data_IF_036657525810
#
_entry.id   IF_036657525810
#
_cell.length_a   1.000
_cell.length_b   1.000
_cell.length_c   1.000
_cell.angle_alpha   90.00
_cell.angle_beta   90.00
_cell.angle_gamma   90.00
#
_symmetry.space_group_name_H-M   'P 1'
#
loop_
_entity.id
_entity.type
_entity.pdbx_description
1 polymer ?
#
# COMPACT_ATOMS: atom_id res chain seq x y z
N UNK A 1 -1.84 8.12 65.09
CA UNK A 1 -0.49 8.24 65.70
C UNK A 1 0.52 8.86 64.66
N UNK A 2 0.99 10.11 64.88
CA UNK A 2 1.91 10.68 64.45
C UNK A 2 2.66 10.34 63.88
N UNK A 3 3.84 11.74 63.31
CA UNK A 3 4.17 13.05 63.53
C UNK A 3 4.98 12.99 62.09
N UNK A 4 4.78 13.75 61.11
CA UNK A 4 5.48 15.10 60.59
C UNK A 4 7.14 15.40 60.97
N UNK A 5 7.64 16.20 60.12
CA UNK A 5 8.79 17.18 60.27
C UNK A 5 9.09 17.50 58.67
N UNK A 6 8.94 18.46 58.45
CA UNK A 6 8.97 19.58 57.84
C UNK A 6 11.09 20.01 58.03
N UNK A 7 11.72 20.34 57.15
CA UNK A 7 12.77 21.20 56.85
C UNK A 7 13.35 21.89 55.80
N UNK A 8 13.09 23.35 55.66
CA UNK A 8 13.36 24.13 54.42
C UNK A 8 14.76 24.42 54.62
N UNK A 9 15.75 25.06 53.78
CA UNK A 9 16.83 25.49 53.94
C UNK A 9 17.17 26.42 52.76
N UNK A 10 16.59 28.05 53.18
CA UNK A 10 16.73 28.83 51.56
C UNK A 10 18.47 29.18 51.62
N UNK A 11 19.19 29.60 50.72
CA UNK A 11 20.28 30.45 50.57
C UNK A 11 20.65 30.79 49.27
N UNK A 12 20.31 31.66 48.55
CA UNK A 12 20.68 32.88 48.39
C UNK A 12 22.23 33.45 48.02
N UNK A 13 22.49 34.38 47.22
CA UNK A 13 23.23 35.11 46.07
C UNK A 13 24.39 34.82 46.33
N UNK A 14 25.03 35.22 45.26
CA UNK A 14 25.77 36.61 44.28
C UNK A 14 26.50 36.12 42.96
N UNK A 15 25.85 37.56 42.30
CA UNK A 15 26.30 37.62 41.18
C UNK A 15 28.11 39.39 41.21
N UNK A 16 28.93 38.85 40.30
CA UNK A 16 28.64 40.14 40.18
C UNK A 16 29.48 39.96 38.76
N UNK A 17 28.65 41.50 38.38
CA UNK A 17 29.02 42.27 36.73
C UNK A 17 30.42 43.18 36.85
N UNK A 18 31.35 42.63 35.34
CA UNK A 18 31.96 43.70 34.98
C UNK A 18 32.18 44.20 33.23
N UNK A 19 31.86 45.20 32.92
CA UNK A 19 31.72 45.85 31.70
C UNK A 19 32.91 45.15 30.78
N UNK A 20 32.24 45.60 29.25
CA UNK A 20 32.74 46.61 28.33
C UNK A 20 34.47 45.79 27.43
N UNK A 21 34.14 45.49 26.61
CA UNK A 21 34.93 46.05 25.29
C UNK A 21 34.48 45.96 24.39
N UNK A 22 34.54 46.72 23.03
CA UNK A 22 34.10 46.25 21.88
C UNK A 22 35.36 46.57 20.39
N UNK A 23 35.21 45.50 20.07
CA UNK A 23 36.39 45.37 18.59
C UNK A 23 35.33 45.28 17.66
N UNK A 24 35.18 45.56 16.25
CA UNK A 24 34.65 45.15 15.03
C UNK A 24 35.83 44.72 14.58
N UNK A 25 35.40 43.37 14.02
CA UNK A 25 35.85 42.84 13.11
C UNK A 25 34.63 42.21 11.97
N UNK A 26 35.02 42.93 10.59
CA UNK A 26 33.87 42.10 9.92
C UNK A 26 34.12 40.49 9.45
N UNK A 27 33.20 40.02 9.07
CA UNK A 27 33.81 38.16 8.59
C UNK A 27 32.18 38.26 7.53
N UNK A 28 32.66 38.46 5.95
CA UNK A 28 31.58 38.36 5.37
C UNK A 28 31.32 36.56 5.45
N UNK A 29 30.25 37.01 6.05
CA UNK A 29 29.33 35.54 5.53
C UNK A 29 28.57 34.96 4.18
N UNK A 30 29.66 34.40 3.28
CA UNK A 30 29.04 33.84 2.29
C UNK A 30 28.27 32.49 2.26
N UNK A 31 26.78 33.26 2.39
CA UNK A 31 25.93 31.78 2.34
C UNK A 31 25.92 31.27 0.88
N UNK A 32 26.86 29.65 0.84
CA UNK A 32 26.44 28.95 -0.02
C UNK A 32 24.94 28.51 -0.05
N UNK A 33 24.65 29.29 -1.51
CA UNK A 33 23.41 28.46 -1.95
C UNK A 33 23.77 27.59 -2.37
N UNK A 34 23.45 26.32 -2.13
CA UNK A 34 23.61 24.83 -2.51
C UNK A 34 22.22 24.57 -3.50
N UNK A 35 22.71 24.38 -4.99
CA UNK A 35 21.21 24.81 -5.70
C UNK A 35 20.72 23.36 -5.40
N UNK A 36 19.57 23.47 -4.83
CA UNK A 36 18.43 22.22 -4.74
C UNK A 36 18.18 21.80 -6.18
N UNK A 37 18.80 20.80 -6.71
CA UNK A 37 18.30 20.03 -7.61
C UNK A 37 16.96 19.59 -7.71
N UNK A 38 16.06 20.26 -8.84
CA UNK A 38 14.73 20.54 -8.73
C UNK A 38 14.69 18.48 -9.28
N UNK A 39 14.64 17.79 -8.46
CA UNK A 39 14.44 16.53 -9.14
C UNK A 39 13.19 16.32 -9.88
N UNK A 40 13.31 15.90 -11.20
CA UNK A 40 12.75 15.67 -12.26
C UNK A 40 11.39 14.69 -11.81
N UNK A 41 10.22 15.48 -11.76
CA UNK A 41 9.33 14.25 -11.68
C UNK A 41 9.73 12.76 -12.20
N UNK A 42 9.61 11.29 -10.95
CA UNK A 42 9.58 10.50 -11.09
C UNK A 42 8.93 9.74 -12.01
N UNK A 43 9.16 9.39 -13.08
CA UNK A 43 8.05 9.04 -13.89
C UNK A 43 8.11 7.31 -13.48
N UNK A 44 6.91 6.94 -13.21
CA UNK A 44 5.92 5.88 -12.11
C UNK A 44 6.55 5.02 -13.44
N UNK A 45 6.66 3.89 -13.20
CA UNK A 45 6.78 2.31 -14.06
C UNK A 45 5.75 1.75 -14.23
N UNK A 46 4.60 2.01 -15.28
CA UNK A 46 3.45 1.51 -15.52
C UNK A 46 3.52 0.29 -16.03
N UNK A 47 2.29 -0.95 -15.87
CA UNK A 47 2.40 -1.81 -16.64
C UNK A 47 1.11 -2.46 -17.46
N UNK A 48 0.80 -2.69 -18.31
CA UNK A 48 -0.19 -2.99 -18.66
C UNK A 48 -0.45 -4.18 -18.82
N UNK A 49 -1.56 -5.07 -17.94
CA UNK A 49 -2.49 -5.69 -17.92
C UNK A 49 -3.72 -5.98 -19.13
N UNK A 50 -3.20 -6.79 -20.37
CA UNK A 50 -4.14 -7.05 -20.98
C UNK A 50 -5.14 -8.73 -20.79
N UNK A 51 -6.50 -8.05 -20.36
CA UNK A 51 -7.45 -8.86 -19.59
C UNK A 51 -8.14 -9.63 -20.96
N UNK A 52 -8.94 -10.54 -20.69
CA UNK A 52 -9.99 -11.60 -21.23
C UNK A 52 -10.81 -10.58 -21.28
N UNK A 53 -10.68 -9.33 -20.43
CA UNK A 53 -12.18 -8.46 -20.32
C UNK A 53 -12.49 -6.67 -21.04
N UNK A 54 -10.88 -6.26 -21.19
CA UNK A 54 -10.21 -5.13 -21.58
C UNK A 54 -8.82 -5.10 -20.69
N UNK A 55 -8.23 -3.29 -20.75
CA UNK A 55 -7.30 -3.48 -20.22
C UNK A 55 -7.22 -2.42 -19.11
N UNK A 56 -5.98 -3.42 -18.06
CA UNK A 56 -5.58 -2.20 -16.63
C UNK A 56 -4.78 -1.26 -17.17
N UNK A 57 -4.47 -0.53 -16.84
CA UNK A 57 -2.84 0.23 -16.63
C UNK A 57 -2.64 0.31 -15.06
N UNK A 58 -1.74 -0.24 -14.72
CA UNK A 58 -1.25 0.42 -13.21
C UNK A 58 -0.16 0.86 -13.18
N UNK A 59 -0.19 1.50 -11.91
CA UNK A 59 1.55 2.42 -12.29
C UNK A 59 1.89 1.84 -10.22
N UNK A 60 3.56 1.83 -10.66
CA UNK A 60 4.04 0.71 -9.64
C UNK A 60 5.21 2.04 -8.43
N UNK A 61 4.53 2.05 -7.31
CA UNK A 61 5.27 2.99 -6.68
C UNK A 61 6.77 3.08 -5.91
N UNK A 62 7.66 3.87 -5.73
CA UNK A 62 9.08 4.29 -5.59
C UNK A 62 9.43 3.67 -4.34
N UNK A 63 8.36 4.02 -3.19
CA UNK A 63 8.49 4.02 -2.18
C UNK A 63 8.29 2.50 -1.51
N UNK A 64 8.18 1.31 -2.61
CA UNK A 64 7.87 -0.11 -2.01
C UNK A 64 8.90 -0.71 -3.34
N UNK A 65 9.97 -0.38 -2.84
CA UNK A 65 11.18 -0.96 -4.38
C UNK A 65 11.51 -2.60 -4.06
N UNK A 66 11.08 -3.43 -3.46
CA UNK A 66 11.04 -4.43 -3.22
C UNK A 66 10.44 -4.99 -3.86
N UNK A 67 8.74 -4.78 -3.65
CA UNK A 67 7.23 -5.30 -4.55
C UNK A 67 7.50 -4.70 -6.27
N UNK A 68 7.81 -3.57 -6.18
CA UNK A 68 8.35 -2.78 -7.37
C UNK A 68 8.65 -3.67 -8.35
N UNK A 69 10.39 -3.95 -8.07
CA UNK A 69 11.27 -4.69 -8.56
C UNK A 69 11.21 -6.06 -8.86
N UNK A 70 10.43 -6.86 -7.70
CA UNK A 70 10.04 -8.25 -7.73
C UNK A 70 8.82 -8.28 -8.96
N UNK A 71 7.87 -7.09 -8.76
CA UNK A 71 6.29 -7.12 -9.99
C UNK A 71 6.95 -7.30 -11.53
N UNK A 72 8.12 -6.18 -12.01
CA UNK A 72 8.95 -5.85 -12.99
C UNK A 72 9.98 -7.02 -13.60
N UNK A 73 10.61 -7.63 -12.55
CA UNK A 73 10.87 -9.04 -12.53
C UNK A 73 9.84 -10.66 -13.43
N UNK A 74 8.50 -10.22 -12.73
CA UNK A 74 7.65 -11.44 -13.00
C UNK A 74 7.17 -10.91 -14.44
N UNK A 75 6.60 -9.47 -14.41
CA UNK A 75 6.23 -9.07 -15.96
C UNK A 75 6.91 -9.61 -16.86
N UNK A 76 8.18 -8.82 -16.91
CA UNK A 76 9.66 -9.39 -17.84
C UNK A 76 9.60 -10.90 -18.35
N UNK A 77 9.63 -11.99 -16.90
CA UNK A 77 9.74 -12.81 -17.20
C UNK A 77 8.34 -13.63 -18.05
N UNK A 78 6.98 -12.92 -18.18
CA UNK A 78 6.05 -13.09 -18.97
C UNK A 78 5.22 -14.06 -17.63
N UNK A 79 5.22 -14.24 -16.65
CA UNK A 79 4.99 -14.66 -15.24
C UNK A 79 3.39 -14.53 -15.21
N UNK A 80 3.15 -13.86 -15.48
CA UNK A 80 1.73 -13.29 -15.85
C UNK A 80 0.55 -13.91 -16.71
N UNK A 81 1.27 -14.48 -17.33
CA UNK A 81 0.61 -14.65 -18.94
C UNK A 81 -0.34 -15.70 -18.70
N UNK A 82 -1.55 -15.53 -19.08
CA UNK A 82 -2.38 -16.78 -18.88
C UNK A 82 -3.00 -17.09 -16.98
N UNK A 83 -1.95 -16.47 -16.35
CA UNK A 83 -3.05 -16.47 -15.24
C UNK A 83 -4.64 -16.01 -15.44
N UNK A 84 -5.05 -16.33 -14.10
CA UNK A 84 -6.10 -16.36 -13.75
C UNK A 84 -6.73 -15.25 -12.79
N UNK A 85 -7.76 -14.33 -12.78
CA UNK A 85 -8.25 -13.83 -11.67
C UNK A 85 -9.03 -14.83 -10.77
N UNK A 86 -8.47 -15.38 -9.88
CA UNK A 86 -9.07 -16.54 -9.04
C UNK A 86 -9.78 -16.18 -7.79
N UNK A 87 -10.37 -14.82 -7.43
CA UNK A 87 -10.97 -14.95 -6.19
C UNK A 87 -11.26 -13.39 -6.86
N UNK A 88 -12.91 -12.73 -6.86
CA UNK A 88 -13.54 -11.71 -6.75
C UNK A 88 -14.36 -11.33 -5.96
N UNK A 89 -14.49 -10.78 -5.19
CA UNK A 89 -15.65 -10.17 -4.19
C UNK A 89 -15.96 -8.37 -4.73
N UNK A 90 -17.31 -8.53 -5.31
CA UNK A 90 -17.37 -7.13 -5.55
C UNK A 90 -18.04 -5.77 -4.49
N UNK A 91 -17.34 -4.80 -4.52
CA UNK A 91 -17.26 -3.80 -3.60
C UNK A 91 -16.05 -4.22 -2.20
N UNK A 92 -15.38 -4.84 -2.97
CA UNK A 92 -13.87 -5.04 -2.01
C UNK A 92 -12.66 -5.80 -3.05
N UNK A 93 -12.50 -6.35 -3.60
CA UNK A 93 -11.13 -6.93 -4.52
C UNK A 93 -11.63 -7.57 -5.55
N UNK A 94 -10.24 -7.57 -6.99
CA UNK A 94 -9.98 -8.65 -7.28
C UNK A 94 -8.48 -8.89 -7.24
N UNK A 95 -8.72 -10.64 -7.26
CA UNK A 95 -6.94 -11.35 -6.35
C UNK A 95 -6.77 -12.00 -7.93
N UNK A 96 -5.41 -12.41 -8.29
CA UNK A 96 -4.96 -12.84 -8.97
C UNK A 96 -3.49 -13.06 -8.61
N UNK A 97 -2.04 -13.55 -9.92
CA UNK A 97 -1.03 -13.85 -9.52
C UNK A 97 -0.73 -15.40 -9.17
N UNK A 98 -1.59 -16.37 -9.01
CA UNK A 98 -1.20 -17.97 -8.61
C UNK A 98 -0.82 -18.55 -9.94
N UNK A 99 0.76 -18.91 -10.19
CA UNK A 99 1.09 -20.00 -11.41
C UNK A 99 0.17 -20.92 -11.62
N UNK A 100 -0.41 -21.40 -10.27
CA UNK A 100 -1.28 -23.18 -11.01
C UNK A 100 -2.70 -22.80 -11.28
N UNK A 101 -2.91 -21.38 -11.40
CA UNK A 101 -4.07 -21.29 -12.37
C UNK A 101 -4.45 -21.36 -13.76
N UNK A 102 -3.00 -21.09 -14.19
CA UNK A 102 -2.58 -21.17 -15.93
C UNK A 102 -3.56 -22.21 -16.01
N UNK A 103 -3.52 -23.77 -15.54
CA UNK A 103 -3.91 -25.05 -16.34
C UNK A 103 -5.54 -25.62 -15.61
N UNK A 104 -5.60 -24.34 -14.49
CA UNK A 104 -6.74 -25.49 -13.43
C UNK A 104 -7.87 -25.65 -14.16
N UNK A 105 -8.83 -26.65 -13.80
CA UNK A 105 -9.29 -27.30 -14.09
C UNK A 105 -10.88 -26.35 -13.65
N UNK A 106 -12.27 -26.03 -13.82
CA UNK A 106 -13.30 -26.01 -13.17
C UNK A 106 -13.04 -26.58 -11.70
N UNK A 107 -14.05 -25.13 -11.03
CA UNK A 107 -14.06 -26.10 -9.77
C UNK A 107 -12.63 -26.25 -8.72
N UNK A 108 -11.85 -25.99 -9.33
CA UNK A 108 -10.09 -26.50 -8.57
C UNK A 108 -9.94 -25.53 -7.28
N UNK A 109 -9.58 -25.44 -6.36
CA UNK A 109 -8.95 -24.55 -5.58
C UNK A 109 -8.18 -23.63 -6.00
N UNK A 110 -8.01 -22.69 -6.33
CA UNK A 110 -6.48 -21.62 -5.99
C UNK A 110 -6.28 -20.84 -5.18
N UNK A 111 -5.10 -20.03 -5.12
CA UNK A 111 -4.67 -19.00 -4.15
C UNK A 111 -3.20 -19.71 -3.21
N UNK A 112 -3.30 -20.68 -3.56
CA UNK A 112 -1.93 -21.24 -2.72
C UNK A 112 -0.53 -21.07 -3.65
N UNK A 113 -0.91 -20.78 -4.68
CA UNK A 113 0.77 -21.36 -5.76
C UNK A 113 1.34 -19.33 -5.86
N UNK A 114 2.50 -20.03 -6.04
CA UNK A 114 3.45 -18.75 -6.01
C UNK A 114 5.23 -19.16 -6.46
N UNK A 115 6.02 -17.88 -6.39
CA UNK A 115 7.10 -18.45 -7.01
C UNK A 115 7.89 -19.15 -6.42
N UNK A 116 7.70 -19.26 -4.86
CA UNK A 116 8.32 -20.28 -4.27
C UNK A 116 8.97 -19.29 -3.16
N UNK A 117 8.62 -18.61 -3.27
CA UNK A 117 9.56 -17.13 -1.83
C UNK A 117 8.45 -16.42 -1.87
N UNK A 118 8.76 -15.26 -0.73
CA UNK A 118 8.09 -14.09 -0.17
C UNK A 118 9.03 -13.29 -0.39
N UNK A 119 8.09 -11.82 -0.36
CA UNK A 119 8.60 -10.43 -0.10
C UNK A 119 8.53 -9.65 1.83
N UNK A 120 9.73 -9.28 2.26
CA UNK A 120 9.52 -8.62 3.60
C UNK A 120 8.67 -7.33 2.90
N UNK A 121 7.38 -7.49 3.83
CA UNK A 121 6.52 -6.06 3.79
C UNK A 121 7.10 -4.86 3.93
N UNK A 122 6.59 -3.78 3.37
CA UNK A 122 6.65 -2.54 2.86
C UNK A 122 5.63 -1.78 3.36
N UNK A 123 5.35 -1.59 4.35
CA UNK A 123 4.33 -0.56 4.96
C UNK A 123 4.56 0.75 5.13
N UNK A 124 4.64 1.89 3.83
CA UNK A 124 4.65 2.86 3.75
C UNK A 124 3.70 4.12 4.19
N UNK A 125 3.78 4.70 5.42
CA UNK A 125 2.87 5.63 5.79
C UNK A 125 2.22 6.74 4.48
N UNK A 126 0.95 6.38 4.54
CA UNK A 126 -0.01 7.34 3.00
C UNK A 126 0.00 6.38 1.56
N UNK A 127 0.60 5.21 1.62
CA UNK A 127 0.29 4.02 0.97
C UNK A 127 -0.85 3.59 1.84
N UNK A 128 -1.94 2.97 1.09
CA UNK A 128 -2.96 3.07 1.50
C UNK A 128 -4.41 2.14 0.49
N UNK A 129 -4.95 1.32 1.34
CA UNK A 129 -6.46 0.68 -0.22
C UNK A 129 -7.17 1.63 -0.49
N UNK A 130 -6.78 2.45 -0.94
CA UNK A 130 -8.11 3.13 -1.36
C UNK A 130 -8.45 2.35 -2.64
N UNK A 131 -9.88 3.01 -3.52
CA UNK A 131 -10.14 2.39 -4.53
C UNK A 131 -8.69 2.29 -5.76
N UNK A 132 -8.38 1.19 -6.53
CA UNK A 132 -8.27 1.54 -7.15
C UNK A 132 -6.23 0.76 -6.99
N UNK A 133 -6.06 1.04 -5.41
CA UNK A 133 -4.85 0.44 -5.17
C UNK A 133 -4.55 -0.95 -5.25
N UNK A 134 -3.17 -1.32 -5.55
CA UNK A 134 -2.62 -2.41 -5.68
C UNK A 134 -2.21 -2.93 -5.02
N UNK A 135 -2.16 -4.31 -4.16
CA UNK A 135 -1.62 -4.70 -3.04
C UNK A 135 -1.16 -5.85 -3.29
N UNK A 136 0.00 -6.17 -2.78
CA UNK A 136 0.54 -7.73 -2.37
C UNK A 136 -0.87 -8.46 -1.75
N UNK A 137 -0.84 -9.69 -2.12
CA UNK A 137 -1.69 -10.92 -1.11
C UNK A 137 -0.59 -11.47 -0.31
N UNK A 138 -1.22 -12.35 0.95
CA UNK A 138 -0.47 -12.61 1.92
C UNK A 138 -0.84 -13.74 2.61
N UNK A 139 -0.67 -14.85 3.07
CA UNK A 139 -0.77 -15.53 4.20
C UNK A 139 -1.19 -15.33 5.52
N UNK A 140 -2.58 -15.48 6.54
CA UNK A 140 -3.18 -15.38 7.84
C UNK A 140 -1.72 -14.95 8.88
N UNK A 141 -2.20 -14.20 9.56
CA UNK A 141 -1.18 -13.94 10.59
C UNK A 141 -0.23 -15.03 11.18
N UNK A 142 -1.12 -16.47 11.69
CA UNK A 142 -1.34 -17.36 12.49
C UNK A 142 -0.02 -18.13 11.99
N UNK A 143 -0.07 -18.21 10.25
CA UNK A 143 1.27 -18.96 9.49
C UNK A 143 2.19 -17.87 9.40
N UNK A 144 1.91 -16.60 9.33
CA UNK A 144 3.04 -15.13 8.82
C UNK A 144 2.90 -14.77 9.50
N UNK A 145 3.44 -14.17 11.10
CA UNK A 145 3.47 -12.95 11.92
C UNK A 145 4.39 -12.03 11.45
N UNK A 146 4.95 -12.21 10.44
CA UNK A 146 5.82 -11.48 9.73
C UNK A 146 5.19 -10.61 8.83
N UNK A 147 4.01 -10.47 7.97
CA UNK A 147 3.28 -10.51 7.27
C UNK A 147 4.07 -10.26 6.04
N UNK A 148 4.59 -11.28 5.85
CA UNK A 148 5.70 -11.17 4.64
C UNK A 148 4.36 -11.38 3.37
N UNK A 149 5.04 -10.76 1.82
CA UNK A 149 3.58 -11.08 0.83
C UNK A 149 4.18 -11.73 -0.02
N UNK A 150 3.06 -12.48 -0.48
CA UNK A 150 3.22 -13.60 -1.50
C UNK A 150 4.29 -12.97 -2.59
N UNK A 151 5.21 -13.99 -3.14
CA UNK A 151 5.69 -13.58 -4.16
C UNK A 151 5.03 -13.02 -5.23
N UNK A 152 4.39 -13.38 -5.70
CA UNK A 152 3.19 -13.42 -7.04
C UNK A 152 1.68 -12.95 -7.00
N UNK A 153 1.38 -13.57 -6.18
CA UNK A 153 -0.17 -12.59 -6.02
C UNK A 153 -0.58 -11.51 -5.38
N UNK A 154 -1.44 -10.97 -6.27
CA UNK A 154 -1.64 -9.65 -5.62
C UNK A 154 -3.29 -9.10 -5.84
N UNK A 155 -4.03 -8.35 -5.31
CA UNK A 155 -5.28 -7.59 -5.68
C UNK A 155 -5.25 -6.49 -6.11
N UNK A 156 -6.24 -5.59 -6.88
CA UNK A 156 -6.61 -4.69 -7.15
C UNK A 156 -8.03 -4.59 -6.39
N UNK A 157 -8.37 -3.73 -5.26
CA UNK A 157 -9.02 -2.72 -4.68
C UNK A 157 -10.27 -2.23 -5.81
N UNK A 158 -11.40 -2.85 -5.64
CA UNK A 158 -12.70 -2.17 -6.20
C UNK A 158 -13.10 -1.84 -5.54
N UNK A 159 -13.40 -1.72 -4.34
CA UNK A 159 -13.81 -0.87 -2.65
C UNK A 159 -15.29 -0.46 -2.90
N UNK A 160 -15.60 -0.14 -1.58
CA UNK A 160 -17.11 0.40 -1.45
C UNK A 160 -16.45 2.03 -0.78
N UNK A 161 -17.58 2.49 -1.61
CA UNK A 161 -17.51 4.05 -0.57
C UNK A 161 -18.28 3.63 0.91
N UNK A 162 -17.47 4.57 2.07
CA UNK A 162 -17.87 3.98 2.62
C UNK A 162 -18.70 5.75 4.06
N UNK A 163 -19.86 5.28 4.47
CA UNK A 163 -20.50 6.60 5.04
C UNK A 163 -19.84 6.92 6.51
N UNK A 164 -19.08 8.38 7.15
CA UNK A 164 -18.61 8.55 8.37
C UNK A 164 -18.80 7.48 9.40
N UNK A 165 -20.28 7.02 9.50
CA UNK A 165 -20.15 6.05 10.69
C UNK A 165 -20.12 4.55 10.41
N UNK A 166 -19.74 3.76 9.08
CA UNK A 166 -19.13 2.83 8.51
C UNK A 166 -17.56 2.93 8.79
N UNK A 167 -16.97 4.28 8.28
CA UNK A 167 -15.73 4.06 8.82
C UNK A 167 -15.36 4.09 10.15
N UNK A 168 -16.21 4.72 11.17
CA UNK A 168 -16.28 4.94 12.45
C UNK A 168 -15.95 3.50 13.44
N UNK A 169 -16.66 2.58 12.52
CA UNK A 169 -17.09 1.51 13.06
C UNK A 169 -15.55 0.68 12.73
N UNK A 170 -14.86 0.85 11.68
CA UNK A 170 -13.74 0.20 11.23
C UNK A 170 -12.85 0.50 11.96
N UNK A 171 -12.62 1.65 12.06
CA UNK A 171 -11.71 2.29 13.37
C UNK A 171 -11.81 1.33 14.89
N UNK A 172 -13.13 1.65 14.85
CA UNK A 172 -13.31 0.83 16.58
C UNK A 172 -12.85 -0.63 16.34
N UNK A 173 -13.24 -1.26 15.81
CA UNK A 173 -13.04 -2.72 15.31
C UNK A 173 -11.71 -3.22 14.83
N UNK A 174 -10.75 -2.01 14.04
CA UNK A 174 -9.79 -2.48 14.04
C UNK A 174 -8.29 -1.88 15.18
N UNK A 175 -9.01 -0.39 15.71
CA UNK A 175 -7.83 0.38 16.16
C UNK A 175 -6.80 1.23 15.32
N UNK A 176 -7.22 1.29 14.13
CA UNK A 176 -6.59 2.26 13.20
C UNK A 176 -7.12 3.59 13.19
N UNK A 177 -5.89 4.76 12.86
CA UNK A 177 -5.95 6.07 12.59
C UNK A 177 -5.67 6.21 10.94
N UNK A 178 -6.78 6.96 10.83
CA UNK A 178 -6.69 7.22 9.21
C UNK A 178 -6.84 8.87 9.39
N UNK A 179 -5.80 9.47 8.35
CA UNK A 179 -5.39 11.30 7.82
C UNK A 179 -6.77 11.41 7.69
N UNK A 180 -6.89 12.48 7.35
CA UNK A 180 -8.32 13.88 6.92
C UNK A 180 -7.97 13.23 5.17
N UNK A 181 -7.19 12.89 4.34
CA UNK A 181 -6.97 12.46 3.10
C UNK A 181 -7.96 11.03 2.56
N UNK A 182 -7.47 10.42 3.47
CA UNK A 182 -7.68 9.22 3.74
C UNK A 182 -9.59 9.00 4.00
N UNK A 183 -9.63 9.53 5.35
CA UNK A 183 -11.08 9.67 5.16
C UNK A 183 -12.06 10.41 4.21
N UNK A 184 -11.32 11.25 3.48
CA UNK A 184 -11.81 11.81 2.19
C UNK A 184 -11.73 11.21 0.96
N UNK A 185 -10.76 10.26 0.85
CA UNK A 185 -10.91 9.05 0.26
C UNK A 185 -11.79 8.07 0.18
N UNK A 186 -11.94 7.72 1.54
CA UNK A 186 -12.80 6.31 1.72
C UNK A 186 -14.23 7.03 2.13
N UNK A 187 -14.44 7.84 2.00
CA UNK A 187 -15.61 8.46 2.03
C UNK A 187 -16.34 9.04 0.72
N UNK A 188 -15.28 9.53 -0.33
CA UNK A 188 -15.96 9.47 -1.55
C UNK A 188 -15.52 8.70 -2.37
N UNK A 189 -14.42 8.58 -2.91
CA UNK A 189 -13.52 7.12 -3.97
C UNK A 189 -14.07 5.53 -3.50
N UNK A 190 -13.90 5.78 -2.34
CA UNK A 190 -14.08 4.16 -1.23
C UNK A 190 -12.66 3.24 -1.44
N UNK A 191 -12.69 2.08 -1.04
CA UNK A 191 -11.71 1.37 -0.95
C UNK A 191 -11.77 0.21 0.48
N UNK A 192 -10.87 -0.32 0.57
CA UNK A 192 -10.67 -1.29 2.22
C UNK A 192 -10.14 -1.02 3.37
N UNK A 193 -10.02 0.32 3.93
CA UNK A 193 -9.86 0.57 4.68
C UNK A 193 -9.43 -0.57 6.03
N UNK A 194 -9.83 -1.03 6.10
CA UNK A 194 -9.73 -2.64 7.01
C UNK A 194 -7.61 -3.26 7.00
N UNK A 195 -7.59 -2.80 5.63
CA UNK A 195 -6.68 -3.48 4.86
C UNK A 195 -5.12 -2.68 5.00
N UNK A 196 -5.30 -1.55 5.86
CA UNK A 196 -4.51 -0.59 6.04
C UNK A 196 -2.81 -1.32 7.08
N UNK A 197 -1.58 -1.09 6.87
CA UNK A 197 -1.24 -1.61 7.81
C UNK A 197 -1.05 -3.02 7.77
N UNK A 198 -1.71 -3.65 7.45
CA UNK A 198 -1.57 -5.16 7.33
C UNK A 198 -1.12 -5.91 5.91
N UNK A 199 -1.36 -5.16 4.75
CA UNK A 199 -1.05 -5.61 3.20
C UNK A 199 -0.03 -4.68 2.80
N UNK A 200 0.93 -4.95 2.08
CA UNK A 200 1.48 -3.72 1.31
C UNK A 200 0.92 -3.35 -0.03
N UNK A 201 0.91 -1.83 -0.22
CA UNK A 201 0.18 -1.28 -1.41
C UNK A 201 1.17 -0.62 -2.21
N UNK A 202 1.85 -1.11 -3.48
CA UNK A 202 3.03 -1.05 -4.22
C UNK A 202 2.22 -0.53 -5.24
N UNK A 203 1.14 -0.15 -5.36
CA UNK A 203 0.90 0.67 -6.65
C UNK A 203 -0.90 1.38 -7.04
N UNK A 204 -1.19 1.70 -7.99
CA UNK A 204 -2.27 1.96 -8.48
C UNK A 204 -2.43 1.83 -9.86
N UNK A 205 -4.00 1.82 -9.79
CA UNK A 205 -5.08 1.43 -11.45
C UNK A 205 -4.73 3.05 -11.79
N UNK A 206 -4.27 3.05 -13.16
CA UNK A 206 -4.49 4.76 -13.64
C UNK A 206 -4.84 4.94 -15.01
N UNK A 207 -5.78 3.47 -15.21
CA UNK A 207 -6.97 3.25 -16.52
C UNK A 207 -7.06 1.98 -16.29
N UNK A 208 -8.09 2.30 -16.69
CA UNK A 208 -8.80 0.81 -17.07
C UNK A 208 -9.79 0.13 -15.45
N UNK A 209 -10.26 1.47 -14.60
CA UNK A 209 -11.07 0.62 -13.26
C UNK A 209 -12.32 0.23 -13.76
N UNK A 210 -12.97 0.59 -14.81
CA UNK A 210 -14.13 -0.08 -15.29
C UNK A 210 -13.95 -1.40 -15.72
N UNK A 211 -12.62 -1.74 -16.03
CA UNK A 211 -12.20 -3.09 -15.96
C UNK A 211 -12.37 -3.74 -14.94
N UNK A 212 -11.62 -3.37 -13.89
CA UNK A 212 -11.99 -3.78 -12.31
C UNK A 212 -13.06 -4.28 -12.19
N UNK A 213 -14.21 -2.86 -12.17
CA UNK A 213 -15.74 -2.89 -11.69
C UNK A 213 -16.54 -4.53 -12.59
N UNK A 214 -16.06 -4.17 -13.86
CA UNK A 214 -16.46 -5.81 -14.89
C UNK A 214 -15.93 -7.04 -14.51
N UNK A 215 -14.68 -7.08 -14.00
CA UNK A 215 -14.50 -8.05 -13.39
C UNK A 215 -14.92 -8.74 -11.99
N UNK A 216 -15.10 -7.78 -10.97
CA UNK A 216 -15.33 -7.78 -9.89
C UNK A 216 -16.93 -8.71 -9.50
N UNK A 217 -17.83 -8.15 -10.80
CA UNK A 217 -19.38 -7.87 -11.27
C UNK A 217 -19.48 -9.44 -11.77
N UNK A 218 -18.63 -10.07 -11.78
CA UNK A 218 -19.22 -11.34 -12.83
C UNK A 218 -19.77 -12.55 -11.33
N UNK A 219 -20.41 -12.98 -11.81
CA UNK A 219 -20.87 -14.27 -11.57
C UNK A 219 -19.77 -15.60 -10.97
N UNK A 220 -19.97 -15.98 -9.72
CA UNK A 220 -18.28 -16.73 -8.95
C UNK A 220 -19.57 -17.72 -8.05
N UNK A 221 -18.43 -18.63 -7.71
CA UNK A 221 -18.53 -20.12 -6.55
C UNK A 221 -18.80 -19.54 -5.37
N UNK A 222 -19.50 -20.50 -4.45
CA UNK A 222 -19.17 -19.92 -3.07
C UNK A 222 -17.80 -19.53 -2.52
N UNK A 223 -16.41 -19.84 -2.87
CA UNK A 223 -15.02 -19.82 -2.48
C UNK A 223 -14.75 -18.40 -3.75
N UNK A 224 -15.42 -17.28 -4.07
CA UNK A 224 -15.56 -16.22 -4.73
C UNK A 224 -14.62 -16.76 -6.02
N UNK A 225 -14.35 -17.65 -6.62
CA UNK A 225 -13.99 -18.03 -8.18
C UNK A 225 -15.06 -17.71 -9.06
N UNK A 226 -14.81 -16.85 -9.92
CA UNK A 226 -15.48 -16.56 -11.12
C UNK A 226 -15.75 -18.15 -12.05
N UNK A 227 -16.78 -17.99 -12.23
CA UNK A 227 -17.67 -18.87 -12.51
C UNK A 227 -16.60 -19.61 -14.26
N UNK A 228 -16.86 -18.41 -14.82
CA UNK A 228 -16.03 -18.01 -16.42
C UNK A 228 -14.78 -17.96 -16.20
N UNK A 229 -13.85 -17.89 -16.54
CA UNK A 229 -12.05 -17.96 -16.26
C UNK A 229 -12.10 -16.61 -16.98
N UNK A 230 -11.59 -15.97 -16.28
CA UNK A 230 -11.00 -14.51 -16.75
C UNK A 230 -9.57 -14.49 -16.16
N UNK A 231 -8.84 -14.22 -17.61
CA UNK A 231 -7.07 -14.03 -17.48
C UNK A 231 -6.61 -13.12 -17.54
N UNK A 232 -5.28 -12.63 -17.15
CA UNK A 232 -4.20 -11.71 -17.80
C UNK A 232 -4.14 -12.04 -19.68
N UNK A 233 -4.11 -12.02 -20.38
CA UNK A 233 -3.18 -12.61 -21.77
C UNK A 233 -1.91 -12.29 -21.76
N UNK A 234 -1.91 -11.03 -21.51
CA UNK A 234 -0.02 -10.19 -21.19
C UNK A 234 0.10 -9.20 -19.96
N UNK A 235 1.31 -9.23 -19.45
CA UNK A 235 1.83 -8.33 -18.89
C UNK A 235 2.85 -7.56 -19.43
N UNK A 236 2.97 -6.05 -19.16
CA UNK A 236 3.33 -5.00 -20.47
C UNK A 236 3.99 -4.14 -19.66
N UNK A 237 5.40 -4.15 -20.08
CA UNK A 237 6.21 -2.64 -19.07
C UNK A 237 5.93 -1.53 -20.59
N UNK A 238 5.15 -0.24 -19.59
CA UNK A 238 4.60 0.59 -20.65
C UNK A 238 5.52 2.10 -20.23
N UNK A 239 5.31 2.89 -21.01
CA UNK A 239 5.92 4.06 -21.06
C UNK A 239 5.58 5.03 -20.77
#
# INVERSE_FOLDING_TARGET
MLIILLSTLLMLACQPSSKADATTVGSDNQEQKNPTKKKKPAQMTKVLLKTSMGDIVIALYDETPLHKENFIKLVNDKYYDGVLFHRIIQNFMIQTGDPESKAAKPGQMLGNGGPGYTIPAEFVPGLYHKRGAVAAARMGDNVNPKKESSGSQFYIVDGRVFSTNDLNRVIQMTGKTYSMEQIKDYTSIGGAPHLDGDYTVFGEVVSGMEIVDKIAAQQKDGRDRPLEDIKIISAEIIK
#
